data_IF_695759067337
#
_entry.id   IF_695759067337
#
_cell.length_a   1.000
_cell.length_b   1.000
_cell.length_c   1.000
_cell.angle_alpha   90.00
_cell.angle_beta   90.00
_cell.angle_gamma   90.00
#
_symmetry.space_group_name_H-M   'P 1'
#
loop_
_entity.id
_entity.type
_entity.pdbx_description
1 polymer ?
#
# COMPACT_ATOMS: atom_id res chain seq x y z
N UNK A 1 -16.14 4.45 -0.92
CA UNK A 1 -14.97 5.20 -0.52
C UNK A 1 -14.15 5.22 -0.99
N UNK A 2 -13.47 4.23 -1.68
CA UNK A 2 -11.96 3.77 -2.21
C UNK A 2 -11.92 4.04 -3.78
N UNK A 3 -12.71 4.53 -4.46
CA UNK A 3 -13.25 4.10 -5.92
C UNK A 3 -13.44 2.62 -5.86
N UNK A 4 -13.10 2.05 -7.19
CA UNK A 4 -13.86 0.73 -8.07
C UNK A 4 -12.26 0.12 -8.03
N UNK A 5 -12.24 -1.47 -8.21
CA UNK A 5 -11.21 -2.14 -7.87
C UNK A 5 -10.18 -1.99 -9.11
N UNK A 6 -8.78 -2.18 -8.88
CA UNK A 6 -7.70 -1.62 -9.45
C UNK A 6 -7.62 -3.19 -10.06
N UNK A 7 -7.04 -3.12 -11.54
CA UNK A 7 -6.61 -4.20 -12.14
C UNK A 7 -5.43 -4.59 -11.98
N UNK A 8 -5.08 -5.97 -12.07
CA UNK A 8 -3.59 -6.24 -12.22
C UNK A 8 -3.18 -6.84 -13.60
N UNK A 9 -2.25 -5.88 -13.79
CA UNK A 9 -1.20 -5.78 -15.10
C UNK A 9 0.10 -6.69 -15.28
N UNK A 10 0.26 -6.80 -16.56
CA UNK A 10 1.60 -7.29 -17.14
C UNK A 10 1.72 -8.70 -16.23
N UNK A 11 2.76 -8.90 -15.43
CA UNK A 11 3.17 -10.69 -15.02
C UNK A 11 2.42 -10.54 -13.48
N UNK A 12 1.67 -9.36 -13.22
CA UNK A 12 1.00 -9.38 -11.96
C UNK A 12 -0.23 -10.09 -11.56
N UNK A 13 -1.12 -10.83 -12.56
CA UNK A 13 -1.83 -11.95 -12.07
C UNK A 13 -1.61 -13.25 -12.09
N UNK A 14 0.10 -13.19 -12.73
CA UNK A 14 0.69 -14.45 -11.91
C UNK A 14 0.75 -15.08 -10.93
N UNK A 15 1.71 -13.97 -10.51
CA UNK A 15 1.77 -13.73 -8.91
C UNK A 15 0.74 -13.96 -7.96
N UNK A 16 -0.73 -13.10 -8.13
CA UNK A 16 -2.14 -13.24 -7.58
C UNK A 16 -1.92 -14.71 -7.63
N UNK A 17 -1.84 -15.84 -8.45
CA UNK A 17 -2.24 -17.03 -8.48
C UNK A 17 -1.54 -18.09 -7.87
N UNK A 18 -0.43 -17.55 -7.45
CA UNK A 18 0.70 -18.27 -6.33
C UNK A 18 0.69 -18.01 -5.23
N UNK A 19 0.74 -19.01 -4.52
CA UNK A 19 1.47 -18.93 -3.32
C UNK A 19 3.13 -18.56 -3.21
N UNK A 20 3.07 -18.42 -1.88
CA UNK A 20 4.51 -17.69 -1.78
C UNK A 20 5.76 -18.74 -2.15
N UNK A 21 5.46 -20.12 -1.27
CA UNK A 21 6.09 -21.39 -2.21
C UNK A 21 6.08 -21.74 -3.38
N UNK A 22 4.92 -21.35 -4.01
CA UNK A 22 4.69 -21.59 -5.36
C UNK A 22 5.61 -21.00 -6.35
N UNK A 23 5.51 -19.49 -5.78
CA UNK A 23 6.39 -18.78 -6.90
C UNK A 23 7.74 -18.95 -6.61
N UNK A 24 8.23 -19.45 -5.24
CA UNK A 24 10.34 -19.67 -5.22
C UNK A 24 10.30 -20.92 -6.09
N UNK A 25 8.80 -22.22 -6.29
CA UNK A 25 9.21 -23.07 -7.08
C UNK A 25 9.38 -22.89 -8.74
N UNK A 26 8.53 -21.94 -9.02
CA UNK A 26 8.09 -21.38 -10.48
C UNK A 26 9.60 -20.26 -11.00
N UNK A 27 9.88 -19.90 -10.25
CA UNK A 27 11.23 -18.99 -9.93
C UNK A 27 12.83 -19.92 -10.73
N UNK A 28 12.99 -21.14 -9.66
CA UNK A 28 13.93 -22.24 -9.42
C UNK A 28 13.30 -22.75 -10.84
N UNK A 29 12.21 -23.45 -11.02
CA UNK A 29 12.03 -24.36 -12.53
C UNK A 29 12.13 -23.16 -13.75
N UNK A 30 12.45 -21.92 -13.77
CA UNK A 30 12.36 -20.97 -15.11
C UNK A 30 13.98 -20.76 -14.89
N UNK A 31 14.59 -20.36 -13.79
CA UNK A 31 15.91 -20.54 -13.82
C UNK A 31 16.93 -21.85 -14.40
N UNK A 32 16.14 -23.06 -13.77
CA UNK A 32 16.82 -24.18 -14.03
C UNK A 32 16.28 -24.28 -15.57
N UNK A 33 15.35 -24.22 -16.14
CA UNK A 33 14.65 -24.36 -17.53
C UNK A 33 15.91 -23.80 -18.58
N UNK A 34 15.58 -22.85 -17.72
CA UNK A 34 17.34 -21.60 -18.80
C UNK A 34 18.19 -21.80 -18.94
N UNK A 35 18.95 -22.44 -17.10
CA UNK A 35 20.26 -23.18 -17.36
C UNK A 35 20.38 -24.50 -18.56
N UNK A 36 19.45 -24.89 -18.07
CA UNK A 36 19.47 -26.39 -19.37
C UNK A 36 19.75 -26.24 -20.77
N UNK A 37 18.31 -25.17 -20.90
CA UNK A 37 18.57 -24.43 -22.34
C UNK A 37 20.30 -23.63 -22.52
N UNK A 38 20.69 -23.08 -22.14
CA UNK A 38 21.81 -22.22 -22.37
C UNK A 38 22.87 -23.16 -22.20
N UNK A 39 22.76 -24.97 -21.30
CA UNK A 39 23.80 -25.63 -21.82
C UNK A 39 23.62 -26.18 -22.90
N UNK A 40 22.67 -26.57 -23.94
CA UNK A 40 22.28 -27.45 -24.46
C UNK A 40 22.54 -26.65 -25.74
N UNK A 41 22.50 -24.94 -25.63
CA UNK A 41 22.77 -24.16 -26.85
C UNK A 41 24.45 -23.78 -26.67
N UNK A 42 24.68 -24.07 -25.80
CA UNK A 42 26.74 -23.91 -25.67
C UNK A 42 27.19 -24.86 -25.71
N UNK A 43 26.65 -26.67 -25.82
CA UNK A 43 27.06 -27.56 -26.59
C UNK A 43 26.96 -27.71 -27.99
N UNK A 44 25.67 -27.35 -28.56
CA UNK A 44 25.42 -27.23 -30.23
C UNK A 44 26.27 -26.62 -30.76
N UNK A 45 26.53 -25.01 -30.27
CA UNK A 45 27.18 -24.25 -31.44
C UNK A 45 28.67 -23.55 -30.91
N UNK A 46 29.06 -24.37 -29.39
CA UNK A 46 30.33 -23.81 -29.02
C UNK A 46 31.26 -25.28 -28.89
N UNK A 47 31.08 -26.66 -29.02
CA UNK A 47 31.70 -27.44 -29.06
C UNK A 47 32.24 -28.31 -27.71
N UNK A 48 32.79 -27.24 -27.31
CA UNK A 48 33.38 -27.93 -25.80
C UNK A 48 32.53 -27.15 -24.41
N UNK A 49 33.03 -28.40 -23.30
CA UNK A 49 32.16 -28.50 -22.28
C UNK A 49 32.83 -26.48 -21.41
N UNK A 50 33.66 -26.13 -21.77
CA UNK A 50 33.61 -24.51 -21.25
C UNK A 50 32.40 -23.50 -22.01
N UNK A 51 32.31 -23.54 -23.56
CA UNK A 51 31.61 -23.18 -24.02
C UNK A 51 29.65 -23.32 -23.61
N UNK A 52 29.55 -24.68 -23.29
CA UNK A 52 28.61 -25.36 -22.90
C UNK A 52 28.08 -24.56 -21.34
N UNK A 53 29.38 -24.65 -20.01
CA UNK A 53 28.84 -23.93 -18.89
C UNK A 53 28.98 -22.59 -19.44
N UNK A 54 29.19 -22.29 -20.32
CA UNK A 54 29.29 -20.92 -20.66
C UNK A 54 27.86 -19.88 -20.49
N UNK A 55 27.50 -21.01 -21.56
CA UNK A 55 26.17 -20.80 -22.38
C UNK A 55 25.02 -21.01 -21.52
N UNK A 56 25.08 -22.21 -19.88
CA UNK A 56 24.20 -22.00 -19.10
C UNK A 56 24.00 -21.22 -18.25
N UNK A 57 25.40 -20.51 -18.02
CA UNK A 57 25.53 -19.49 -16.50
C UNK A 57 25.19 -18.25 -17.46
N UNK A 58 25.12 -17.67 -18.74
CA UNK A 58 24.51 -16.49 -18.90
C UNK A 58 23.04 -16.41 -19.22
N UNK A 59 22.43 -17.67 -19.58
CA UNK A 59 21.10 -17.87 -19.73
C UNK A 59 20.34 -18.04 -18.16
N UNK A 60 21.45 -18.37 -17.65
CA UNK A 60 21.01 -18.85 -15.65
C UNK A 60 20.79 -17.69 -15.00
N UNK A 61 22.36 -16.57 -15.63
CA UNK A 61 22.09 -15.35 -15.03
C UNK A 61 20.71 -13.91 -15.66
N UNK A 62 20.53 -14.45 -16.42
CA UNK A 62 19.52 -13.66 -16.97
C UNK A 62 18.10 -13.75 -16.40
N UNK A 63 17.94 -14.92 -16.59
CA UNK A 63 16.22 -15.41 -15.88
C UNK A 63 16.67 -15.30 -13.97
N UNK A 64 17.62 -15.05 -13.11
CA UNK A 64 17.62 -14.61 -12.08
C UNK A 64 17.17 -13.24 -11.92
N UNK A 65 17.76 -12.20 -13.32
CA UNK A 65 16.73 -10.68 -12.92
C UNK A 65 15.28 -10.78 -13.21
N UNK A 66 14.63 -11.97 -13.96
CA UNK A 66 13.63 -12.11 -14.22
C UNK A 66 13.29 -12.73 -13.22
N UNK A 67 13.35 -13.63 -12.83
CA UNK A 67 12.43 -13.80 -11.17
C UNK A 67 12.71 -12.67 -10.34
N UNK A 68 13.89 -12.13 -9.91
CA UNK A 68 13.94 -10.58 -9.34
C UNK A 68 12.85 -10.01 -9.59
N UNK A 69 12.69 -9.47 -10.98
CA UNK A 69 11.46 -8.78 -11.57
C UNK A 69 10.12 -9.08 -11.21
N UNK A 70 10.06 -10.52 -10.68
CA UNK A 70 8.60 -10.98 -10.34
C UNK A 70 8.61 -10.83 -8.56
N UNK A 71 9.41 -11.33 -8.33
CA UNK A 71 9.55 -10.62 -6.52
C UNK A 71 9.19 -9.18 -6.69
N UNK A 72 9.93 -8.52 -7.21
CA UNK A 72 9.48 -6.66 -7.06
C UNK A 72 8.35 -6.33 -7.14
N UNK A 73 7.68 -6.76 -7.99
CA UNK A 73 6.30 -6.68 -8.20
C UNK A 73 5.04 -7.97 -7.08
N UNK A 74 5.31 -8.14 -6.20
CA UNK A 74 4.99 -8.68 -5.10
C UNK A 74 4.51 -8.06 -4.55
N UNK A 75 4.86 -6.73 -3.50
CA UNK A 75 4.42 -5.89 -2.66
C UNK A 75 3.13 -5.12 -3.22
N UNK A 76 3.47 -4.59 -4.67
CA UNK A 76 2.24 -4.11 -5.57
C UNK A 76 0.61 -4.63 -5.53
N UNK A 77 1.00 -6.39 -6.42
CA UNK A 77 0.14 -7.32 -6.06
C UNK A 77 -0.50 -7.56 -4.75
N UNK A 78 -0.25 -7.52 -4.03
CA UNK A 78 -0.62 -7.64 -2.23
C UNK A 78 -1.52 -5.94 -1.73
N UNK A 79 -0.78 -4.93 -2.22
CA UNK A 79 -1.36 -3.73 -1.94
C UNK A 79 -2.84 -3.85 -3.25
N UNK A 80 -2.61 -4.22 -4.31
CA UNK A 80 -4.18 -3.85 -5.06
C UNK A 80 -4.83 -5.25 -4.45
N UNK A 81 -4.38 -6.02 -4.18
CA UNK A 81 -5.27 -7.23 -3.02
C UNK A 81 -5.65 -6.11 -1.90
N UNK A 82 -5.09 -6.23 -1.14
CA UNK A 82 -5.76 -5.15 -0.60
C UNK A 82 -6.73 -3.95 -0.78
N UNK A 83 -6.26 -3.17 -1.44
CA UNK A 83 -7.57 -2.47 -2.37
C UNK A 83 -8.85 -2.97 -2.48
N UNK A 84 -8.61 -3.96 -3.41
CA UNK A 84 -9.85 -4.75 -4.04
C UNK A 84 -10.58 -5.65 -2.89
N UNK A 85 -9.59 -5.86 -2.12
CA UNK A 85 -10.55 -6.02 -0.63
C UNK A 85 -11.56 -5.21 0.32
N UNK A 86 -10.78 -4.27 0.55
CA UNK A 86 -11.46 -3.10 1.21
C UNK A 86 -12.69 -2.56 0.33
N UNK A 87 -11.99 -2.29 -0.75
CA UNK A 87 -13.00 -1.68 -1.89
C UNK A 87 -14.59 -2.29 -1.95
N UNK A 88 -14.19 -3.92 -1.62
CA UNK A 88 -15.03 -4.86 -2.30
C UNK A 88 -16.13 -4.63 -0.88
N UNK A 89 -16.25 -3.88 0.52
CA UNK A 89 -16.56 -4.04 1.51
C UNK A 89 -17.55 -2.86 1.70
N UNK A 90 -18.93 -3.17 2.17
CA UNK A 90 -19.92 -2.27 2.05
C UNK A 90 -19.89 -1.27 3.62
N UNK A 91 -19.13 -1.82 4.82
CA UNK A 91 -18.61 -1.16 5.62
C UNK A 91 -16.95 -1.52 5.66
N UNK A 92 -16.68 -0.31 5.65
CA UNK A 92 -15.04 0.02 5.79
C UNK A 92 -14.56 -0.26 7.13
N UNK A 93 -15.51 -0.25 8.39
CA UNK A 93 -15.35 0.19 9.41
C UNK A 93 -15.40 -1.47 10.28
N UNK A 94 -15.59 -2.08 9.39
CA UNK A 94 -15.70 -3.51 9.19
C UNK A 94 -14.41 -4.53 9.36
N UNK A 95 -13.50 -3.74 8.90
CA UNK A 95 -11.78 -4.37 8.67
C UNK A 95 -10.84 -4.77 9.77
N UNK A 96 -10.58 -5.79 10.27
CA UNK A 96 -10.18 -6.38 11.61
C UNK A 96 -8.11 -5.90 11.24
N UNK A 97 -7.12 -6.31 11.93
CA UNK A 97 -6.17 -5.92 11.85
C UNK A 97 -5.94 -7.13 11.48
N UNK A 98 -6.04 -8.74 11.57
CA UNK A 98 -6.14 -9.84 11.20
C UNK A 98 -6.48 -9.62 9.96
N UNK A 99 -6.94 -8.90 9.28
CA UNK A 99 -7.31 -9.24 7.52
C UNK A 99 -6.44 -8.39 6.76
N UNK A 100 -5.82 -7.40 7.42
CA UNK A 100 -4.67 -6.95 6.85
C UNK A 100 -3.34 -7.80 6.86
N UNK A 101 -3.40 -8.49 8.10
CA UNK A 101 -1.92 -9.04 8.66
C UNK A 101 -2.35 -10.30 7.62
N UNK A 102 -3.39 -11.20 7.60
CA UNK A 102 -3.23 -12.20 6.52
C UNK A 102 -3.37 -11.85 4.70
N UNK A 103 -4.00 -10.94 4.49
CA UNK A 103 -3.47 -10.30 3.25
C UNK A 103 -2.25 -10.16 3.13
N UNK A 104 -1.24 -9.32 3.64
CA UNK A 104 0.33 -8.95 3.81
C UNK A 104 0.90 -10.65 3.54
N UNK A 105 0.44 -11.65 4.50
CA UNK A 105 1.02 -12.76 4.56
C UNK A 105 0.68 -13.56 3.51
N UNK A 106 -0.10 -13.44 2.86
CA UNK A 106 -0.95 -14.62 1.56
C UNK A 106 0.09 -14.41 0.88
N UNK A 107 0.56 -12.62 0.39
CA UNK A 107 1.56 -12.76 -0.36
C UNK A 107 3.42 -12.62 0.31
N UNK A 108 3.46 -12.90 1.43
CA UNK A 108 4.78 -12.93 1.91
C UNK A 108 5.83 -11.70 2.02
N UNK A 109 4.56 -10.33 1.95
CA UNK A 109 4.76 -9.33 2.28
C UNK A 109 4.82 -8.57 3.84
N UNK A 110 5.60 -7.93 3.89
CA UNK A 110 5.64 -7.17 5.51
C UNK A 110 4.61 -5.79 4.84
N UNK A 111 4.09 -5.43 6.44
CA UNK A 111 3.46 -4.66 6.37
C UNK A 111 4.03 -3.00 6.51
N UNK A 112 5.17 -3.22 6.78
CA UNK A 112 6.12 -2.04 6.47
C UNK A 112 6.66 -2.13 5.21
N UNK A 113 6.41 -3.13 4.26
CA UNK A 113 7.26 -2.88 2.80
C UNK A 113 6.62 -1.09 2.28
N UNK A 114 7.54 -0.39 1.52
CA UNK A 114 6.99 0.55 1.01
C UNK A 114 5.70 0.93 0.07
N UNK A 115 5.67 -0.06 -0.62
CA UNK A 115 4.62 0.05 -1.54
C UNK A 115 2.97 -0.80 -0.92
N UNK A 116 3.18 -1.55 0.09
CA UNK A 116 2.45 -2.11 0.78
C UNK A 116 1.46 -1.07 2.20
N UNK A 117 2.88 -0.46 2.44
CA UNK A 117 2.50 0.85 3.58
C UNK A 117 2.11 2.33 2.56
N UNK A 118 2.79 2.56 1.20
CA UNK A 118 1.56 3.41 0.65
C UNK A 118 0.08 3.33 0.38
N UNK A 119 -0.16 2.02 -0.26
CA UNK A 119 -1.36 1.56 -0.04
C UNK A 119 -2.27 1.54 1.32
N UNK A 120 -1.84 1.49 2.32
CA UNK A 120 -2.41 1.66 3.86
C UNK A 120 -2.49 3.21 4.22
N UNK A 121 -1.66 4.06 3.31
CA UNK A 121 -1.81 5.16 3.85
C UNK A 121 -2.99 6.00 3.21
N UNK A 122 -2.86 5.48 1.50
CA UNK A 122 -3.87 5.59 0.69
C UNK A 122 -5.46 5.37 0.95
N UNK A 123 -5.48 4.02 1.45
CA UNK A 123 -7.14 3.97 1.91
C UNK A 123 -7.06 4.39 3.15
N UNK A 124 -6.05 5.21 4.31
CA UNK A 124 -6.39 5.48 5.57
C UNK A 124 -7.18 7.89 5.16
N UNK A 125 -6.33 7.53 4.36
CA UNK A 125 -6.61 9.07 3.72
C UNK A 125 -7.82 9.29 2.87
N UNK A 126 -7.94 8.00 1.96
CA UNK A 126 -9.66 8.22 1.20
C UNK A 126 -10.76 8.06 2.19
N UNK A 127 -10.77 7.02 3.17
CA UNK A 127 -11.27 6.80 4.39
C UNK A 127 -11.73 8.42 5.23
N UNK A 128 -10.76 9.15 5.20
CA UNK A 128 -11.10 9.99 6.33
C UNK A 128 -11.43 11.25 5.54
N UNK A 129 -11.27 11.26 3.99
CA UNK A 129 -11.88 12.46 3.77
C UNK A 129 -13.36 12.27 3.32
N UNK A 130 -13.87 10.86 3.25
CA UNK A 130 -15.10 10.19 2.84
C UNK A 130 -16.10 10.74 3.79
N UNK A 131 -15.59 10.75 5.28
CA UNK A 131 -16.25 10.50 6.67
C UNK A 131 -16.16 12.06 7.32
N UNK A 132 -15.70 13.22 6.24
CA UNK A 132 -15.91 13.93 6.78
C UNK A 132 -16.94 14.63 5.50
N UNK A 133 -17.93 15.24 6.55
CA UNK A 133 -19.18 15.67 5.86
C UNK A 133 -19.64 16.69 4.40
N UNK A 134 -19.72 16.62 3.21
CA UNK A 134 -19.85 17.85 2.41
C UNK A 134 -20.47 18.74 3.02
N UNK A 135 -19.94 20.21 2.85
CA UNK A 135 -20.65 21.63 2.58
C UNK A 135 -20.82 21.64 4.12
N UNK A 136 -22.17 22.21 4.68
CA UNK A 136 -22.77 22.81 5.78
C UNK A 136 -23.19 21.99 6.54
N UNK A 137 -23.12 20.21 6.47
CA UNK A 137 -23.62 19.21 7.28
C UNK A 137 -22.26 19.05 8.46
N UNK A 138 -23.24 19.08 9.50
CA UNK A 138 -22.58 18.97 11.31
C UNK A 138 -21.73 17.84 11.06
N UNK A 139 -20.97 17.60 11.59
CA UNK A 139 -20.02 16.19 12.47
C UNK A 139 -21.11 15.21 13.12
N UNK A 140 -21.63 14.22 12.86
CA UNK A 140 -22.67 13.09 13.30
C UNK A 140 -22.11 12.89 14.80
N UNK A 141 -21.13 12.90 15.32
CA UNK A 141 -20.08 12.55 16.30
C UNK A 141 -19.05 11.07 16.74
N UNK A 142 -19.67 10.29 15.10
CA UNK A 142 -18.86 8.86 15.34
C UNK A 142 -17.52 9.13 14.08
N UNK A 143 -17.62 10.05 13.66
CA UNK A 143 -16.26 9.99 12.67
C UNK A 143 -15.06 10.12 13.44
N UNK A 144 -14.53 10.22 14.87
CA UNK A 144 -13.63 10.04 15.17
C UNK A 144 -13.46 8.68 16.00
N UNK A 145 -14.24 8.15 16.70
CA UNK A 145 -14.07 6.64 16.55
C UNK A 145 -14.30 5.57 15.06
N UNK A 146 -14.94 5.93 14.38
CA UNK A 146 -14.55 5.38 13.02
C UNK A 146 -13.14 5.32 12.32
N UNK A 147 -12.64 6.64 12.73
CA UNK A 147 -10.81 6.66 11.77
C UNK A 147 -10.28 6.28 12.91
N UNK A 148 -10.39 6.09 14.57
CA UNK A 148 -9.49 5.33 15.27
C UNK A 148 -9.15 3.95 15.08
N UNK A 149 -10.50 3.43 14.99
CA UNK A 149 -10.97 2.17 14.69
C UNK A 149 -10.37 1.55 13.34
N UNK A 150 -10.30 2.65 11.94
CA UNK A 150 -9.85 2.25 10.68
C UNK A 150 -8.60 2.07 10.72
N UNK A 151 -7.72 3.66 11.39
CA UNK A 151 -6.46 3.32 11.78
C UNK A 151 -5.56 2.51 12.24
N UNK A 152 -6.38 2.01 13.41
CA UNK A 152 -6.05 0.44 14.57
C UNK A 152 -6.17 -0.93 13.38
N UNK A 153 -6.97 -0.75 12.30
CA UNK A 153 -7.52 -1.81 11.81
C UNK A 153 -6.22 -2.46 10.31
N UNK A 154 -5.70 -0.45 10.04
CA UNK A 154 -5.13 -0.67 9.56
C UNK A 154 -2.92 -1.07 9.85
N UNK A 155 -2.99 -1.02 11.04
CA UNK A 155 -2.19 -0.98 11.77
C UNK A 155 -1.05 0.28 11.64
N UNK A 156 -1.27 1.49 11.26
CA UNK A 156 -0.83 2.68 10.78
C UNK A 156 -0.48 3.59 11.95
N UNK A 157 0.85 3.98 12.50
CA UNK A 157 1.14 4.26 13.58
C UNK A 157 0.74 5.79 13.42
N UNK A 158 1.00 6.85 14.61
CA UNK A 158 0.59 8.55 14.95
C UNK A 158 1.04 9.09 13.91
N UNK A 159 2.54 8.67 13.45
CA UNK A 159 3.08 9.72 12.41
C UNK A 159 2.64 10.05 11.15
N UNK A 160 2.39 8.46 10.40
CA UNK A 160 1.79 8.24 9.45
C UNK A 160 0.13 8.34 9.00
N UNK A 161 -0.43 8.50 9.95
CA UNK A 161 -1.29 8.62 9.85
C UNK A 161 -1.80 10.64 10.27
N UNK A 162 -0.88 11.10 11.04
CA UNK A 162 -0.86 12.31 11.14
C UNK A 162 0.01 13.29 9.42
N UNK A 163 0.41 12.44 8.86
CA UNK A 163 0.79 13.15 7.75
C UNK A 163 0.04 12.94 6.58
N UNK A 164 -1.23 12.03 6.47
CA UNK A 164 -2.27 12.07 5.55
C UNK A 164 -3.39 12.72 6.15
N UNK A 165 -3.58 13.36 7.34
CA UNK A 165 -4.12 14.31 7.52
C UNK A 165 -3.51 16.03 7.13
N UNK A 166 -2.45 15.61 7.52
CA UNK A 166 -1.88 17.20 6.86
C UNK A 166 -1.86 17.03 5.58
N UNK A 167 -1.89 16.07 4.83
CA UNK A 167 -1.75 15.78 3.44
C UNK A 167 -3.33 16.00 2.66
N UNK A 168 -4.32 16.00 3.38
CA UNK A 168 -5.81 16.04 3.06
C UNK A 168 -6.05 17.51 3.48
N UNK A 169 -5.54 18.11 4.66
CA UNK A 169 -5.66 19.56 4.67
C UNK A 169 -5.03 20.20 4.00
N UNK A 170 -4.15 20.13 3.21
CA UNK A 170 -3.33 21.01 2.37
C UNK A 170 -4.26 20.95 1.37
N UNK A 171 -5.19 19.86 0.74
CA UNK A 171 -6.47 20.11 -0.22
C UNK A 171 -7.48 21.03 0.16
N UNK A 172 -8.01 20.40 1.07
CA UNK A 172 -9.18 20.92 1.49
C UNK A 172 -8.81 22.77 1.89
N UNK A 173 -8.22 22.73 2.50
CA UNK A 173 -7.62 24.60 2.61
C UNK A 173 -7.57 24.92 1.31
N UNK A 174 -7.65 24.65 -0.04
CA UNK A 174 -8.04 24.98 -0.94
C UNK A 174 -9.11 25.07 -1.95
N UNK A 175 -9.63 23.35 -1.74
CA UNK A 175 -11.36 23.55 -2.31
C UNK A 175 -12.16 23.70 -1.32
N UNK A 176 -12.34 23.56 0.20
CA UNK A 176 -13.27 23.29 0.56
C UNK A 176 -13.05 23.94 2.60
N UNK A 177 -12.85 25.35 2.41
CA UNK A 177 -12.23 25.80 4.28
C UNK A 177 -13.36 25.18 5.05
N UNK A 178 -14.81 24.99 4.99
CA UNK A 178 -15.69 24.38 5.85
C UNK A 178 -15.24 22.66 6.06
N UNK A 179 -14.72 22.00 5.32
CA UNK A 179 -14.54 20.49 5.00
C UNK A 179 -12.90 20.80 5.89
N UNK A 180 -11.91 21.81 6.24
CA UNK A 180 -10.88 21.90 6.84
C UNK A 180 -11.09 22.26 8.12
N UNK A 181 -11.52 22.95 8.62
CA UNK A 181 -11.93 23.32 9.87
C UNK A 181 -12.75 21.96 10.66
N UNK A 182 -13.56 21.46 9.93
CA UNK A 182 -13.61 20.16 10.86
C UNK A 182 -12.69 18.58 11.21
N UNK A 183 -11.64 18.92 9.74
CA UNK A 183 -10.38 17.92 9.92
C UNK A 183 -9.66 18.71 11.34
N UNK A 184 -9.58 19.85 11.51
CA UNK A 184 -8.87 20.34 12.36
C UNK A 184 -9.21 19.64 13.69
N UNK A 185 -10.48 20.07 13.47
CA UNK A 185 -11.15 19.53 14.90
C UNK A 185 -11.10 17.87 15.33
N UNK A 186 -11.17 17.21 13.84
CA UNK A 186 -11.34 15.54 14.51
C UNK A 186 -9.72 15.04 14.48
N UNK A 187 -8.35 15.88 13.80
CA UNK A 187 -7.47 15.54 14.51
C UNK A 187 -7.42 15.98 15.66
N UNK A 188 -7.53 17.02 16.16
CA UNK A 188 -7.15 17.25 17.89
C UNK A 188 -7.98 16.08 18.42
N UNK A 189 -9.09 15.10 18.09
CA UNK A 189 -9.60 14.56 18.71
C UNK A 189 -9.43 13.11 18.60
N UNK A 190 -8.58 12.64 17.44
CA UNK A 190 -7.95 11.44 16.83
C UNK A 190 -6.31 11.51 17.86
N UNK A 191 -5.80 12.23 17.64
CA UNK A 191 -4.55 12.39 18.11
C UNK A 191 -4.36 12.82 19.83
N UNK A 192 -4.96 13.43 20.02
CA UNK A 192 -5.31 13.77 21.49
C UNK A 192 -3.80 14.77 21.92
N UNK A 193 -3.12 14.31 22.92
CA UNK A 193 -1.88 14.48 23.48
C UNK A 193 -1.20 14.16 21.96
N UNK A 194 -1.19 13.73 21.12
CA UNK A 194 0.08 13.44 20.24
C UNK A 194 -0.49 14.66 19.12
N UNK A 195 -0.83 15.78 19.52
CA UNK A 195 -1.41 17.08 18.90
C UNK A 195 0.42 17.93 18.31
N UNK A 196 1.40 17.33 18.91
CA UNK A 196 2.47 18.08 18.56
C UNK A 196 2.73 17.65 16.99
N UNK A 197 2.16 16.62 16.53
CA UNK A 197 1.84 16.41 15.24
C UNK A 197 1.35 17.72 14.17
N UNK A 198 0.26 18.14 14.82
CA UNK A 198 -0.36 19.10 14.23
C UNK A 198 -0.26 20.40 14.48
N UNK A 199 1.18 20.82 15.47
CA UNK A 199 1.44 21.84 14.78
C UNK A 199 1.64 22.48 13.92
N UNK A 200 2.93 21.68 12.61
CA UNK A 200 2.47 22.32 11.31
C UNK A 200 1.26 22.92 10.95
N UNK A 201 0.14 22.44 11.08
CA UNK A 201 -0.84 23.51 10.36
C UNK A 201 -1.07 24.86 10.84
N UNK A 202 -0.28 25.19 12.14
CA UNK A 202 -0.54 26.21 12.75
C UNK A 202 0.49 27.54 11.56
N UNK A 203 1.72 26.97 11.64
CA UNK A 203 2.40 27.53 10.82
C UNK A 203 2.37 27.42 9.27
N UNK A 204 1.99 26.12 8.70
CA UNK A 204 1.35 26.03 7.17
C UNK A 204 0.63 26.27 6.51
N UNK A 205 -0.69 26.87 7.28
CA UNK A 205 -2.17 27.70 7.09
C UNK A 205 -2.47 29.07 7.57
N UNK A 206 -1.22 29.54 8.36
CA UNK A 206 -1.52 30.52 9.14
C UNK A 206 -2.71 30.71 10.22
N UNK A 207 -2.98 30.14 10.59
CA UNK A 207 -4.56 30.07 11.59
C UNK A 207 -4.01 30.11 13.23
N UNK A 208 -4.54 31.73 13.48
CA UNK A 208 -4.78 31.57 14.69
C UNK A 208 -5.11 31.23 15.67
N UNK A 209 -5.05 30.63 17.11
CA UNK A 209 -5.49 30.06 18.24
C UNK A 209 -6.95 30.16 18.15
N UNK A 210 -7.73 31.32 17.50
CA UNK A 210 -9.34 31.83 17.62
C UNK A 210 -10.14 30.94 17.06
N UNK A 211 -9.24 29.94 15.79
CA UNK A 211 -10.56 29.61 14.96
C UNK A 211 -10.39 27.85 15.07
N UNK A 212 -9.63 27.52 15.80
CA UNK A 212 -9.26 26.06 17.01
C UNK A 212 -10.66 25.76 17.98
N UNK A 213 -11.41 26.75 18.40
CA UNK A 213 -12.22 26.35 19.88
C UNK A 213 -13.86 27.19 19.11
N UNK A 214 -14.56 27.16 18.34
CA UNK A 214 -15.62 27.78 17.77
C UNK A 214 -16.28 26.73 16.59
#
# INVERSE_FOLDING_TARGET
VFGGRKELTGVQPLVEALPPAGRAVLELAVVAAAAAGGYTLGTRYGGTRTTAVAGAAVLGAATLAGAAAVNSVVPEVAAVGLHNYVAGSDDPTALEASEVAAIASKYGVSTQDAAFKSELCDLYASFVYSVLPPGHEALKGTEVEAIKKFKKALGLDDVDAANMHMAIGRRLYRERLDAFQKLIFVSNLVFGDASDFILPWKHLFGITDYQVLT
#
